data_IF_170272427001
#
_entry.id   IF_170272427001
#
_cell.length_a   1.000
_cell.length_b   1.000
_cell.length_c   1.000
_cell.angle_alpha   90.00
_cell.angle_beta   90.00
_cell.angle_gamma   90.00
#
_symmetry.space_group_name_H-M   'P 1'
#
loop_
_entity.id
_entity.type
_entity.pdbx_description
1 polymer ?
#
# COMPACT_ATOMS: atom_id res chain seq x y z
N UNK A 1 -3.84 17.39 -14.95
CA UNK A 1 -2.52 16.91 -14.98
C UNK A 1 -1.88 17.09 -13.41
N UNK A 2 -1.69 18.92 -13.32
CA UNK A 2 -1.71 18.76 -11.64
C UNK A 2 -2.64 18.60 -10.38
N UNK A 3 -3.28 17.82 -10.38
CA UNK A 3 -4.06 18.06 -9.20
C UNK A 3 -3.83 16.32 -9.17
N UNK A 4 -4.21 15.18 -9.44
CA UNK A 4 -3.79 13.87 -9.39
C UNK A 4 -2.17 13.97 -8.52
N UNK A 5 -1.30 14.50 -8.44
CA UNK A 5 -0.32 14.12 -7.82
C UNK A 5 -0.15 14.64 -6.34
N UNK A 6 -1.69 15.35 -5.68
CA UNK A 6 -2.10 15.92 -4.73
C UNK A 6 -2.84 15.07 -3.87
N UNK A 7 -3.44 14.20 -4.90
CA UNK A 7 -4.50 12.83 -4.36
C UNK A 7 -3.55 12.05 -3.35
N UNK A 8 -4.11 11.54 -2.46
CA UNK A 8 -3.88 10.59 -1.97
C UNK A 8 -4.17 9.43 -2.22
N UNK A 9 -3.18 8.16 -1.83
CA UNK A 9 -3.70 6.55 -2.50
C UNK A 9 -3.91 5.56 -1.44
N UNK A 10 -5.34 5.37 -1.72
CA UNK A 10 -6.18 4.22 -0.87
C UNK A 10 -6.54 2.73 -1.19
N UNK A 11 -6.51 2.12 -0.77
CA UNK A 11 -6.27 0.43 -1.14
C UNK A 11 -7.57 0.17 -0.56
N UNK A 12 -8.65 -0.39 -0.94
CA UNK A 12 -9.86 -0.90 -0.60
C UNK A 12 -9.77 -2.80 -0.97
N UNK A 13 -10.10 -3.23 0.06
CA UNK A 13 -11.03 -4.83 -0.49
C UNK A 13 -12.05 -5.04 0.91
N UNK A 14 -12.42 -5.99 0.29
CA UNK A 14 -13.35 -7.42 1.30
C UNK A 14 -12.47 -7.39 2.33
N UNK A 15 -12.93 -7.34 3.96
CA UNK A 15 -12.62 -7.64 4.89
C UNK A 15 -12.49 -9.41 4.86
N UNK A 16 -10.94 -9.99 5.31
CA UNK A 16 -10.62 -11.32 5.30
C UNK A 16 -11.83 -12.27 5.99
N UNK A 17 -12.87 -13.23 5.37
CA UNK A 17 -13.48 -13.92 6.30
C UNK A 17 -14.91 -13.87 5.56
N UNK A 18 -15.08 -11.93 5.29
CA UNK A 18 -16.16 -11.23 5.17
C UNK A 18 -16.75 -12.78 3.33
N UNK A 19 -18.36 -13.02 3.61
CA UNK A 19 -18.49 -14.07 2.44
C UNK A 19 -18.78 -13.12 1.19
N UNK A 20 -17.59 -12.89 -0.22
CA UNK A 20 -18.11 -12.12 -1.25
C UNK A 20 -19.04 -13.18 -2.06
N UNK A 21 -19.80 -12.11 -2.39
CA UNK A 21 -21.45 -12.64 -2.84
C UNK A 21 -21.36 -11.85 -4.21
N UNK A 22 -21.86 -12.14 -5.23
CA UNK A 22 -22.05 -11.75 -6.59
C UNK A 22 -22.92 -10.40 -6.21
N UNK A 23 -23.30 -10.14 -5.68
CA UNK A 23 -23.87 -8.47 -5.19
C UNK A 23 -22.50 -7.61 -4.67
N UNK A 24 -21.60 -7.70 -4.18
CA UNK A 24 -20.59 -7.19 -3.89
C UNK A 24 -19.42 -7.29 -4.85
N UNK A 25 -19.26 -7.90 -5.61
CA UNK A 25 -18.55 -8.23 -7.00
C UNK A 25 -18.90 -6.83 -8.25
N UNK A 26 -20.39 -7.20 -7.95
CA UNK A 26 -20.98 -6.62 -9.07
C UNK A 26 -20.88 -4.81 -8.46
N UNK A 27 -21.01 -4.19 -7.68
CA UNK A 27 -20.71 -2.91 -6.84
C UNK A 27 -19.20 -2.66 -7.00
N UNK A 28 -17.74 -3.64 -7.01
CA UNK A 28 -16.87 -3.19 -7.04
C UNK A 28 -16.28 -3.63 -8.79
N UNK A 29 -17.55 -4.01 -9.77
CA UNK A 29 -17.01 -4.28 -10.79
C UNK A 29 -17.36 -2.81 -11.36
N UNK A 30 -18.78 -2.11 -11.00
CA UNK A 30 -19.11 -0.70 -11.39
C UNK A 30 -18.40 0.47 -10.77
N UNK A 31 -17.32 0.08 -10.08
CA UNK A 31 -16.85 1.12 -9.31
C UNK A 31 -17.45 1.97 -7.97
N UNK A 32 -17.97 0.93 -7.16
CA UNK A 32 -18.29 1.22 -6.08
C UNK A 32 -17.40 1.16 -5.01
N UNK A 33 -16.92 1.98 -3.95
CA UNK A 33 -16.45 1.54 -2.22
C UNK A 33 -17.44 1.43 -1.45
N UNK A 34 -17.31 0.22 -1.25
CA UNK A 34 -18.18 0.12 -0.35
C UNK A 34 -17.89 -0.17 1.08
N UNK A 35 -18.24 -0.13 2.48
CA UNK A 35 -18.37 -0.83 3.98
C UNK A 35 -19.66 -1.00 4.39
N UNK A 36 -19.24 -1.91 5.12
CA UNK A 36 -20.69 -2.53 6.11
C UNK A 36 -20.75 -4.44 4.88
N UNK A 37 -20.47 -5.41 6.52
CA UNK A 37 -20.55 -6.23 6.23
C UNK A 37 -21.29 -7.53 7.11
N UNK A 38 -22.32 -6.90 7.73
CA UNK A 38 -23.22 -7.80 8.57
C UNK A 38 -24.49 -7.74 7.64
N UNK A 39 -24.99 -9.11 7.78
CA UNK A 39 -26.06 -9.96 7.04
C UNK A 39 -27.90 -9.01 7.63
N UNK A 40 -27.48 -7.91 8.72
CA UNK A 40 -28.68 -6.92 9.24
C UNK A 40 -28.73 -5.84 8.58
N UNK A 41 -29.98 -4.96 8.24
CA UNK A 41 -29.97 -4.08 7.78
C UNK A 41 -30.25 -3.09 9.35
N UNK A 42 -29.45 -2.44 9.30
CA UNK A 42 -29.25 -1.45 10.83
C UNK A 42 -28.77 0.12 10.71
N UNK A 43 -29.00 1.17 11.31
CA UNK A 43 -28.76 2.12 11.56
C UNK A 43 -27.87 2.14 12.94
N UNK A 44 -27.56 1.10 13.89
CA UNK A 44 -27.86 1.49 15.20
C UNK A 44 -25.96 1.28 15.09
N UNK A 45 -25.17 2.50 16.07
CA UNK A 45 -24.08 2.48 16.28
C UNK A 45 -23.85 1.23 17.04
N UNK A 46 -24.34 0.79 17.84
CA UNK A 46 -24.21 -0.58 18.89
C UNK A 46 -24.57 -2.15 18.10
N UNK A 47 -25.04 -1.89 16.28
CA UNK A 47 -24.91 -3.35 15.92
C UNK A 47 -23.23 -3.24 15.10
N UNK A 48 -22.61 -2.28 15.38
CA UNK A 48 -21.02 -1.81 14.46
C UNK A 48 -20.45 -2.46 15.75
N UNK A 49 -19.67 -3.87 15.80
CA UNK A 49 -18.54 -3.68 16.94
C UNK A 49 -17.16 -3.58 15.81
N UNK A 50 -17.20 -2.28 16.57
CA UNK A 50 -15.40 -1.55 15.91
C UNK A 50 -15.98 -0.71 14.36
N UNK A 51 -16.92 -0.39 14.02
CA UNK A 51 -16.88 -0.65 12.74
C UNK A 51 -17.12 1.09 11.99
N UNK A 52 -17.25 2.12 13.34
CA UNK A 52 -17.55 3.40 12.58
C UNK A 52 -16.17 4.56 12.20
N UNK A 53 -15.20 3.70 12.53
CA UNK A 53 -14.00 4.61 12.17
C UNK A 53 -13.90 4.21 10.22
N UNK A 54 -14.05 2.94 9.80
CA UNK A 54 -14.18 2.70 8.18
C UNK A 54 -14.82 4.18 7.52
N UNK A 55 -15.90 4.45 8.08
CA UNK A 55 -16.90 5.53 7.91
C UNK A 55 -16.46 6.77 7.96
N UNK A 56 -15.94 7.17 8.71
CA UNK A 56 -15.24 8.36 8.92
C UNK A 56 -13.92 8.63 8.02
N UNK A 57 -13.24 7.66 7.86
CA UNK A 57 -12.05 7.24 6.94
C UNK A 57 -12.59 7.38 5.19
N UNK A 58 -13.58 6.88 4.73
CA UNK A 58 -14.72 6.92 3.70
C UNK A 58 -15.12 8.59 3.66
N UNK A 59 -15.51 9.32 4.69
CA UNK A 59 -16.12 10.28 4.27
C UNK A 59 -15.18 11.75 4.15
N UNK A 60 -13.95 11.02 4.66
CA UNK A 60 -12.68 11.92 4.65
C UNK A 60 -12.03 11.80 3.44
N UNK A 61 -11.87 10.45 2.79
CA UNK A 61 -12.19 10.12 1.71
C UNK A 61 -12.47 10.88 0.74
N UNK A 62 -13.85 10.91 0.91
CA UNK A 62 -14.92 11.40 -0.20
C UNK A 62 -14.71 13.22 -0.30
N UNK A 63 -14.31 13.44 0.44
CA UNK A 63 -14.50 15.28 0.88
C UNK A 63 -12.99 15.40 0.85
N UNK A 64 -11.93 14.62 0.78
CA UNK A 64 -10.60 15.30 -0.12
C UNK A 64 -10.16 14.19 -1.34
N UNK A 65 -10.62 13.79 -1.84
CA UNK A 65 -10.72 12.79 -3.53
C UNK A 65 -9.17 12.48 -3.05
N UNK A 66 -9.63 11.18 -3.83
CA UNK A 66 -8.28 9.91 -4.15
C UNK A 66 -8.10 9.13 -4.97
N UNK A 67 -6.66 8.95 -5.15
CA UNK A 67 -6.82 7.39 -6.21
C UNK A 67 -6.96 6.30 -5.05
N UNK A 68 -8.29 5.44 -5.54
CA UNK A 68 -8.20 4.05 -5.12
C UNK A 68 -7.84 2.88 -5.51
N UNK A 69 -7.43 2.16 -5.08
CA UNK A 69 -7.12 0.66 -5.77
C UNK A 69 -8.56 -0.36 -5.16
N UNK A 70 -9.33 -1.61 -5.72
CA UNK A 70 -10.28 -2.28 -5.24
C UNK A 70 -9.57 -3.14 -5.78
N UNK A 71 -9.65 -4.36 -4.54
CA UNK A 71 -9.15 -5.79 -4.80
C UNK A 71 -10.61 -6.30 -5.25
N UNK A 72 -11.31 -7.05 -6.32
CA UNK A 72 -11.94 -7.49 -6.55
C UNK A 72 -12.22 -8.82 -5.62
N UNK A 73 -11.40 -9.36 -5.09
CA UNK A 73 -11.42 -10.63 -4.49
C UNK A 73 -11.14 -10.19 -2.35
N UNK A 74 -11.89 -10.81 -1.69
CA UNK A 74 -11.47 -10.89 -0.23
C UNK A 74 -10.49 -12.17 0.26
N UNK A 75 -10.59 -13.30 -1.00
CA UNK A 75 -9.51 -14.19 -0.75
C UNK A 75 -8.10 -15.03 -1.09
N UNK A 76 -6.83 -14.59 -0.11
CA UNK A 76 -5.83 -13.91 -1.09
C UNK A 76 -5.45 -15.68 -1.77
N UNK A 77 -6.19 -16.74 -1.40
CA UNK A 77 -5.81 -18.00 -2.94
C UNK A 77 -6.29 -17.56 -4.43
N UNK A 78 -7.29 -16.56 -3.98
CA UNK A 78 -8.25 -16.47 -5.84
C UNK A 78 -7.46 -15.01 -6.21
N UNK A 79 -6.17 -15.29 -6.50
CA UNK A 79 -5.87 -13.53 -7.13
C UNK A 79 -6.16 -13.44 -8.70
N UNK A 80 -7.31 -14.24 -8.89
CA UNK A 80 -7.33 -14.07 -10.73
C UNK A 80 -8.96 -13.02 -10.65
N UNK A 81 -9.41 -12.61 -9.94
CA UNK A 81 -11.13 -11.65 -9.79
C UNK A 81 -10.38 -10.64 -10.39
N UNK A 82 -9.09 -10.09 -9.99
CA UNK A 82 -8.94 -8.84 -10.86
C UNK A 82 -8.49 -7.74 -9.80
N UNK A 83 -8.25 -6.32 -10.46
CA UNK A 83 -8.25 -5.20 -9.55
C UNK A 83 -8.46 -4.30 -10.35
N UNK A 84 -9.05 -2.93 -9.87
CA UNK A 84 -9.68 -1.78 -10.26
C UNK A 84 -9.13 -0.25 -9.87
N UNK A 85 -8.75 0.65 -10.69
CA UNK A 85 -8.35 1.75 -10.22
C UNK A 85 -9.11 2.77 -11.02
N UNK A 86 -9.00 3.37 -10.08
CA UNK A 86 -10.07 4.76 -10.12
C UNK A 86 -9.80 6.04 -9.03
N UNK A 87 -10.42 6.95 -9.69
CA UNK A 87 -10.27 8.15 -8.95
C UNK A 87 -11.76 9.11 -8.21
N UNK A 88 -11.70 9.26 -7.21
CA UNK A 88 -12.77 10.10 -6.58
C UNK A 88 -12.36 12.11 -6.93
N UNK A 89 -13.32 12.47 -6.97
CA UNK A 89 -12.55 13.71 -6.98
C UNK A 89 -13.35 14.43 -5.44
N UNK A 90 -12.38 15.78 -5.25
CA UNK A 90 -12.80 16.01 -3.63
C UNK A 90 -14.01 16.36 -3.88
N UNK A 91 -14.92 16.75 -2.35
CA UNK A 91 -16.19 16.91 -2.48
C UNK A 91 -17.10 15.79 -3.13
N UNK A 92 -16.94 14.80 -3.32
CA UNK A 92 -17.80 13.46 -3.60
C UNK A 92 -18.63 13.42 -2.29
N UNK A 93 -19.90 13.29 -2.76
CA UNK A 93 -21.05 12.91 -1.64
C UNK A 93 -20.90 11.08 -1.94
N UNK A 94 -20.88 11.63 -0.39
CA UNK A 94 -20.89 9.78 -0.22
C UNK A 94 -22.44 9.20 -0.23
N UNK A 95 -22.83 7.82 -0.52
CA UNK A 95 -24.00 7.30 -0.42
C UNK A 95 -24.39 6.02 0.27
N UNK A 96 -26.06 5.74 0.45
CA UNK A 96 -26.51 4.65 1.85
C UNK A 96 -27.40 4.20 0.42
N UNK A 97 -27.43 2.61 0.25
CA UNK A 97 -27.94 2.12 -0.46
C UNK A 97 -28.25 0.59 0.24
N UNK A 98 -29.93 0.24 0.36
CA UNK A 98 -30.78 -0.96 -0.04
C UNK A 98 -29.98 -2.30 -0.21
N UNK A 99 -30.01 -3.51 -0.26
CA UNK A 99 -29.80 -4.05 -0.67
C UNK A 99 -30.82 -5.12 -0.42
N UNK A 100 -31.61 -6.37 -1.30
CA UNK A 100 -32.33 -7.22 -0.84
C UNK A 100 -31.81 -8.35 -1.29
N UNK A 101 -32.36 -9.71 -0.69
CA UNK A 101 -32.40 -10.91 -1.07
C UNK A 101 -32.27 -11.32 -2.32
N UNK A 102 -31.02 -11.66 -3.10
CA UNK A 102 -30.68 -11.42 -4.96
C UNK A 102 -29.97 -10.96 -5.24
N UNK A 103 -29.70 -9.46 -4.51
CA UNK A 103 -28.83 -8.17 -4.93
C UNK A 103 -29.48 -7.19 -5.30
N UNK A 104 -30.76 -7.25 -5.37
CA UNK A 104 -31.82 -6.23 -5.54
C UNK A 104 -31.42 -4.37 -4.95
N UNK A 105 -31.58 -3.63 -5.68
CA UNK A 105 -30.67 -2.04 -4.90
C UNK A 105 -31.80 -1.28 -4.91
N UNK A 106 -31.70 -0.52 -3.90
CA UNK A 106 -32.86 0.42 -3.75
C UNK A 106 -32.43 1.87 -4.16
N UNK A 107 -32.82 2.57 -4.54
CA UNK A 107 -32.54 3.99 -4.82
C UNK A 107 -31.35 4.45 -3.42
N UNK A 108 -29.87 5.37 -4.24
CA UNK A 108 -29.18 5.82 -3.71
C UNK A 108 -29.64 6.82 -2.71
N UNK A 109 -29.43 7.16 -1.42
CA UNK A 109 -29.68 8.25 -0.59
C UNK A 109 -27.78 8.66 -0.02
N UNK A 110 -28.50 10.11 -0.10
CA UNK A 110 -27.25 11.14 0.65
C UNK A 110 -27.22 11.72 2.24
N UNK A 111 -28.87 11.61 2.37
CA UNK A 111 -29.30 12.09 3.79
C UNK A 111 -29.20 10.61 4.39
N UNK A 112 -28.57 10.32 5.62
CA UNK A 112 -28.67 9.34 6.35
C UNK A 112 -29.95 9.17 7.34
N UNK A 113 -30.64 10.49 7.48
CA UNK A 113 -32.34 10.10 8.29
C UNK A 113 -32.89 9.90 7.24
N UNK A 114 -32.78 10.66 6.09
CA UNK A 114 -33.82 9.81 4.59
C UNK A 114 -33.27 8.52 4.53
N UNK A 115 -32.46 7.83 4.50
CA UNK A 115 -31.97 6.43 4.28
C UNK A 115 -32.79 5.71 5.44
N UNK A 116 -32.78 6.21 6.62
CA UNK A 116 -32.91 5.98 7.74
C UNK A 116 -34.53 5.01 8.02
N UNK A 117 -35.55 6.29 6.94
CA UNK A 117 -36.55 6.12 7.09
C UNK A 117 -37.29 5.46 6.58
N UNK A 118 -36.37 5.21 5.18
CA UNK A 118 -36.85 4.24 3.88
C UNK A 118 -36.19 2.94 4.08
N UNK A 119 -35.08 2.62 4.95
CA UNK A 119 -34.25 1.22 5.26
C UNK A 119 -34.72 0.36 6.01
N UNK A 120 -34.76 1.58 7.01
CA UNK A 120 -34.49 0.93 8.38
C UNK A 120 -36.23 -0.12 8.61
N UNK A 121 -36.11 -1.48 9.02
CA UNK A 121 -37.56 -2.27 9.00
C UNK A 121 -38.61 -2.89 7.51
N UNK A 122 -37.78 -2.21 6.45
CA UNK A 122 -38.16 -2.94 5.37
C UNK A 122 -37.28 -4.27 4.74
N UNK A 123 -38.35 -4.63 4.96
CA UNK A 123 -38.37 -6.40 5.23
C UNK A 123 -37.77 -7.07 3.95
N UNK A 124 -38.01 -6.35 3.13
CA UNK A 124 -37.33 -6.76 1.60
C UNK A 124 -35.65 -6.27 1.35
N UNK A 125 -34.76 -5.60 2.18
CA UNK A 125 -33.58 -5.13 2.75
C UNK A 125 -33.47 -5.99 3.66
N UNK A 126 -31.91 -6.78 3.12
CA UNK A 126 -31.48 -7.75 4.35
C UNK A 126 -29.89 -7.02 4.64
N UNK A 127 -29.57 -5.89 3.50
CA UNK A 127 -28.04 -5.30 3.83
C UNK A 127 -28.22 -4.07 3.24
N UNK A 128 -27.08 -3.29 4.22
CA UNK A 128 -27.17 -1.82 3.97
C UNK A 128 -25.71 -1.50 3.91
N UNK A 129 -25.56 -0.86 2.46
CA UNK A 129 -23.97 -0.53 2.15
C UNK A 129 -24.19 0.96 2.21
N UNK A 130 -23.02 1.54 2.76
CA UNK A 130 -22.67 3.19 2.49
C UNK A 130 -21.17 2.73 1.52
N UNK A 131 -21.70 3.74 0.78
CA UNK A 131 -20.00 3.69 -0.39
C UNK A 131 -19.75 5.29 -0.93
N UNK A 132 -18.76 5.52 -1.68
CA UNK A 132 -18.57 6.16 -2.32
C UNK A 132 -18.61 5.95 -3.92
N UNK A 133 -19.30 6.46 -5.21
CA UNK A 133 -18.45 5.65 -6.40
C UNK A 133 -17.24 6.62 -7.03
N UNK A 134 -16.42 5.50 -7.21
CA UNK A 134 -15.29 6.26 -8.63
C UNK A 134 -16.26 6.99 -9.67
N UNK A 135 -15.76 8.49 -9.79
CA UNK A 135 -16.23 9.19 -10.80
C UNK A 135 -15.47 9.16 -12.19
N UNK A 136 -14.80 8.69 -12.48
CA UNK A 136 -13.37 8.61 -13.36
C UNK A 136 -13.33 6.99 -14.08
N UNK A 137 -13.33 6.96 -15.48
CA UNK A 137 -13.04 5.38 -16.15
C UNK A 137 -12.14 4.78 -15.15
N UNK A 138 -12.67 3.71 -15.07
CA UNK A 138 -11.87 3.02 -13.77
C UNK A 138 -10.71 2.05 -15.03
N UNK A 139 -9.80 1.88 -14.41
CA UNK A 139 -8.71 1.03 -15.43
C UNK A 139 -8.47 -0.08 -14.41
N UNK A 140 -8.93 -1.62 -15.54
CA UNK A 140 -8.77 -2.89 -15.08
C UNK A 140 -7.12 -2.98 -14.89
N UNK A 141 -6.85 -3.61 -13.51
CA UNK A 141 -5.00 -4.37 -13.35
C UNK A 141 -5.09 -5.48 -14.08
N UNK A 142 -4.51 -6.32 -14.49
CA UNK A 142 -4.21 -7.45 -14.72
C UNK A 142 -3.00 -7.85 -13.68
N UNK A 143 -3.14 -8.85 -13.57
CA UNK A 143 -2.35 -10.24 -12.63
C UNK A 143 -0.44 -9.86 -12.94
N UNK A 144 -0.49 -8.85 -14.68
CA UNK A 144 0.60 -8.93 -15.00
C UNK A 144 1.22 -7.99 -15.00
N UNK A 145 0.57 -6.81 -15.09
CA UNK A 145 0.82 -5.56 -14.97
C UNK A 145 1.02 -5.17 -13.16
N UNK A 146 -0.05 -5.73 -12.69
CA UNK A 146 0.40 -5.24 -11.13
C UNK A 146 1.69 -5.85 -10.56
N UNK A 147 2.56 -5.59 -10.27
CA UNK A 147 3.94 -5.89 -9.42
C UNK A 147 3.61 -5.73 -8.26
N UNK A 148 2.43 -4.31 -7.71
CA UNK A 148 2.59 -4.30 -6.26
C UNK A 148 1.63 -5.07 -5.47
N UNK A 149 1.26 -6.03 -5.56
CA UNK A 149 0.89 -7.08 -4.93
C UNK A 149 1.84 -7.39 -3.83
N UNK A 150 2.61 -7.41 -3.79
CA UNK A 150 3.36 -7.63 -2.53
C UNK A 150 2.90 -6.55 -1.48
N UNK A 151 2.77 -5.41 -1.60
CA UNK A 151 2.66 -4.79 -0.88
C UNK A 151 0.83 -4.29 -0.26
N UNK A 152 0.24 -5.22 -0.62
CA UNK A 152 -1.29 -5.38 -0.36
C UNK A 152 -0.83 -5.12 1.08
N UNK A 153 -1.88 -4.61 2.17
CA UNK A 153 -1.98 -4.38 3.14
C UNK A 153 -3.00 -5.90 3.75
N UNK A 154 -2.40 -6.43 4.43
CA UNK A 154 -2.64 -7.82 4.99
C UNK A 154 -3.71 -8.23 5.63
N UNK A 155 -4.81 -6.61 6.42
CA UNK A 155 -5.40 -7.04 7.51
C UNK A 155 -6.64 -6.11 7.57
N UNK A 156 -6.53 -5.21 6.21
CA UNK A 156 -7.45 -3.96 6.33
C UNK A 156 -8.50 -4.55 4.78
N UNK A 157 -9.92 -3.73 5.43
CA UNK A 157 -11.13 -3.21 4.26
C UNK A 157 -10.63 -1.58 3.43
N UNK A 158 -10.57 -0.71 4.33
CA UNK A 158 -10.22 0.51 3.50
C UNK A 158 -8.80 1.12 4.43
N UNK A 159 -8.00 1.65 3.35
CA UNK A 159 -6.87 2.89 4.27
C UNK A 159 -6.10 3.16 3.42
N UNK A 160 -4.90 4.19 3.89
CA UNK A 160 -4.00 5.01 3.31
C UNK A 160 -3.00 4.37 2.96
N UNK A 161 -2.46 3.75 1.65
CA UNK A 161 -1.62 3.00 1.08
C UNK A 161 -0.28 4.02 0.38
N UNK A 162 0.66 4.47 1.18
CA UNK A 162 1.71 5.47 1.44
C UNK A 162 2.75 4.72 0.53
N UNK A 163 2.80 3.71 1.08
CA UNK A 163 3.85 2.86 0.81
C UNK A 163 4.46 2.71 -1.09
N UNK A 164 3.38 3.03 -1.76
CA UNK A 164 3.17 2.87 -3.56
C UNK A 164 2.45 3.85 -3.92
N UNK A 165 2.63 5.13 -3.25
CA UNK A 165 1.46 6.39 -3.73
C UNK A 165 2.23 6.53 -4.85
N UNK A 166 3.45 7.10 -4.97
CA UNK A 166 4.05 7.46 -6.13
C UNK A 166 3.92 6.45 -7.31
N UNK A 167 3.95 5.13 -6.95
CA UNK A 167 4.05 4.06 -8.27
C UNK A 167 2.86 3.94 -8.85
N UNK A 168 1.28 3.87 -7.81
CA UNK A 168 -0.29 4.05 -8.20
C UNK A 168 -0.38 5.09 -9.09
N UNK A 169 0.05 6.39 -8.62
CA UNK A 169 -0.04 7.97 -9.40
C UNK A 169 0.86 7.70 -10.71
N UNK A 170 1.92 7.01 -10.83
CA UNK A 170 2.49 6.77 -12.13
C UNK A 170 1.63 6.00 -13.14
N UNK A 171 1.40 4.91 -12.89
CA UNK A 171 0.34 3.68 -13.06
C UNK A 171 -0.92 4.52 -13.86
N UNK A 172 -1.53 5.30 -12.84
CA UNK A 172 -2.88 5.78 -13.27
C UNK A 172 -2.20 6.81 -14.47
N UNK A 173 -1.33 7.84 -14.47
CA UNK A 173 -0.83 8.75 -15.03
C UNK A 173 -0.55 8.28 -16.60
N UNK A 174 0.27 6.52 -16.98
CA UNK A 174 0.74 6.25 -18.09
C UNK A 174 2.20 6.60 -17.97
N UNK A 175 2.83 6.70 -16.60
CA UNK A 175 4.17 7.54 -16.91
C UNK A 175 5.18 6.67 -15.99
N UNK A 176 6.49 7.10 -16.33
CA UNK A 176 7.70 5.78 -15.88
C UNK A 176 8.00 6.32 -14.82
N UNK A 177 8.11 6.24 -13.76
CA UNK A 177 8.95 6.45 -12.38
C UNK A 177 10.61 6.42 -12.84
N UNK A 178 11.08 7.26 -12.82
CA UNK A 178 12.58 8.15 -12.56
C UNK A 178 13.62 6.97 -11.96
N UNK A 179 14.40 6.11 -12.58
CA UNK A 179 15.22 5.11 -11.48
C UNK A 179 15.90 5.60 -11.14
N UNK A 180 16.70 6.81 -11.01
CA UNK A 180 17.82 7.56 -10.32
C UNK A 180 17.11 8.64 -9.35
N UNK A 181 15.35 7.89 -8.70
CA UNK A 181 15.19 8.87 -8.06
C UNK A 181 14.95 7.97 -6.46
N UNK A 182 15.39 8.19 -5.44
CA UNK A 182 14.97 7.03 -4.50
C UNK A 182 13.64 6.84 -4.14
N UNK A 183 12.67 8.04 -4.15
CA UNK A 183 10.81 7.76 -3.76
C UNK A 183 10.51 6.72 -5.18
N UNK A 184 11.17 6.68 -6.38
CA UNK A 184 10.57 5.75 -7.28
C UNK A 184 10.37 4.33 -6.91
N UNK A 185 10.92 4.14 -5.44
CA UNK A 185 11.08 2.62 -5.17
C UNK A 185 10.50 2.34 -3.95
N UNK A 186 9.54 0.95 -3.99
CA UNK A 186 9.03 0.72 -2.62
C UNK A 186 9.95 0.71 -1.36
N UNK A 187 10.03 0.19 -0.30
CA UNK A 187 10.91 -0.22 0.69
C UNK A 187 11.47 -1.39 0.35
N UNK A 188 10.67 -2.76 0.14
CA UNK A 188 11.94 -3.92 -0.36
C UNK A 188 12.80 -3.32 -1.84
N UNK A 189 12.04 -2.99 -2.33
CA UNK A 189 12.64 -2.33 -3.68
C UNK A 189 13.97 -2.09 -3.13
N UNK A 190 13.52 -1.00 -2.53
CA UNK A 190 15.05 -0.26 -1.99
C UNK A 190 16.18 -1.23 -1.00
N UNK A 191 15.60 -1.50 -0.13
CA UNK A 191 16.35 -2.47 0.26
C UNK A 191 16.96 -3.31 -0.42
N UNK A 192 16.39 -4.12 -1.74
CA UNK A 192 16.75 -4.90 -2.60
C UNK A 192 18.39 -3.94 -3.70
N UNK A 193 17.88 -2.92 -3.67
CA UNK A 193 18.99 -1.88 -4.09
C UNK A 193 19.90 -1.86 -3.39
N UNK A 194 19.80 -1.59 -1.94
CA UNK A 194 21.30 -1.75 -1.60
C UNK A 194 22.04 -2.98 -1.27
N UNK A 195 21.02 -3.96 -1.37
CA UNK A 195 21.79 -5.41 -0.95
C UNK A 195 23.09 -5.62 -2.52
N UNK A 196 22.16 -4.90 -3.82
CA UNK A 196 22.35 -5.28 -5.07
C UNK A 196 23.95 -4.29 -5.21
N UNK A 197 23.85 -3.07 -4.63
CA UNK A 197 24.96 -2.20 -4.14
C UNK A 197 25.85 -3.36 -3.22
N UNK A 198 25.95 -3.26 -2.58
CA UNK A 198 26.64 -4.02 -1.61
C UNK A 198 27.26 -5.14 -2.43
N UNK A 199 26.60 -5.64 -2.99
CA UNK A 199 27.64 -7.00 -4.05
C UNK A 199 28.34 -6.27 -4.59
N UNK A 200 28.26 -5.58 -5.61
CA UNK A 200 28.81 -5.07 -6.61
C UNK A 200 30.16 -4.51 -5.92
N UNK A 201 29.66 -3.25 -4.91
CA UNK A 201 31.26 -2.79 -4.00
C UNK A 201 32.10 -3.69 -3.21
N UNK A 202 31.34 -4.90 -2.35
CA UNK A 202 31.74 -5.23 -1.52
C UNK A 202 32.11 -7.23 -1.43
N UNK A 203 31.29 -7.40 -2.67
CA UNK A 203 30.98 -9.26 -2.23
C UNK A 203 30.26 -9.58 -1.22
N UNK A 204 29.01 -8.91 -1.25
CA UNK A 204 28.23 -9.30 -0.47
C UNK A 204 27.59 -10.53 -0.48
N UNK A 205 27.47 -11.55 0.53
CA UNK A 205 26.22 -12.80 0.28
C UNK A 205 25.00 -12.20 1.52
N UNK A 206 23.71 -12.28 0.85
CA UNK A 206 22.75 -12.26 2.58
C UNK A 206 23.11 -13.74 3.13
N UNK A 207 22.83 -13.41 4.45
CA UNK A 207 22.63 -14.38 5.12
C UNK A 207 20.75 -15.26 5.40
N UNK A 208 20.33 -14.02 5.32
CA UNK A 208 18.66 -14.24 6.12
C UNK A 208 18.11 -12.92 4.98
N UNK A 209 16.62 -13.54 4.43
CA UNK A 209 15.84 -12.53 4.13
C UNK A 209 15.05 -11.59 5.94
N UNK A 210 15.25 -10.96 6.02
CA UNK A 210 14.63 -10.37 7.11
C UNK A 210 13.20 -9.76 6.70
N UNK A 211 12.38 -10.04 7.37
CA UNK A 211 11.03 -9.85 7.07
C UNK A 211 9.64 -10.67 5.94
N UNK A 212 10.61 -12.14 6.36
CA UNK A 212 9.23 -12.75 5.90
C UNK A 212 8.18 -13.30 7.07
N UNK A 213 7.21 -13.77 6.62
CA UNK A 213 6.40 -13.92 7.43
C UNK A 213 5.84 -14.75 8.57
N UNK A 214 7.64 -15.43 8.46
CA UNK A 214 8.15 -16.29 9.40
C UNK A 214 9.05 -15.76 10.24
N UNK A 215 9.09 -14.56 10.74
CA UNK A 215 10.50 -13.33 10.67
C UNK A 215 10.83 -13.70 12.22
N UNK A 216 12.27 -14.27 12.69
CA UNK A 216 12.23 -14.23 13.72
C UNK A 216 13.66 -13.65 14.43
N UNK A 217 13.83 -12.11 13.26
CA UNK A 217 14.87 -10.86 13.66
C UNK A 217 14.23 -10.09 12.56
N UNK A 218 13.47 -8.91 13.29
CA UNK A 218 12.61 -8.12 12.79
C UNK A 218 13.56 -6.48 12.97
N UNK A 219 14.82 -6.15 13.45
CA UNK A 219 15.70 -5.76 13.93
C UNK A 219 16.46 -5.08 12.99
N UNK A 220 16.97 -5.59 11.93
CA UNK A 220 17.61 -4.85 10.53
C UNK A 220 17.00 -5.30 9.32
N UNK A 221 17.11 -4.30 8.78
CA UNK A 221 16.73 -4.66 7.25
C UNK A 221 17.38 -5.99 6.50
N UNK A 222 19.06 -5.30 6.48
CA UNK A 222 20.23 -6.25 5.45
C UNK A 222 20.64 -7.17 6.65
N UNK A 223 21.17 -8.25 6.28
CA UNK A 223 21.79 -9.16 7.36
C UNK A 223 22.67 -10.09 6.23
N UNK A 224 23.25 -10.19 6.31
CA UNK A 224 24.39 -10.52 5.35
C UNK A 224 26.15 -11.11 5.90
N UNK A 225 26.78 -11.48 4.54
CA UNK A 225 28.51 -11.47 5.34
C UNK A 225 28.94 -10.74 4.05
N UNK A 226 30.65 -10.01 4.88
CA UNK A 226 31.52 -9.09 3.71
C UNK A 226 32.49 -10.09 3.76
N UNK A 227 33.53 -11.13 3.02
CA UNK A 227 34.59 -11.65 3.20
C UNK A 227 34.26 -12.74 4.53
N UNK A 228 35.09 -12.75 5.77
CA UNK A 228 34.83 -12.88 7.27
C UNK A 228 34.16 -12.47 8.29
N UNK A 229 33.71 -10.74 7.88
CA UNK A 229 32.81 -10.46 9.13
C UNK A 229 31.41 -10.61 8.35
N UNK A 230 30.73 -9.58 9.77
CA UNK A 230 29.19 -10.26 9.07
C UNK A 230 28.72 -8.80 8.92
N UNK A 231 27.47 -8.49 8.29
CA UNK A 231 26.94 -7.22 8.40
C UNK A 231 25.34 -6.85 8.45
N UNK A 232 25.38 -6.03 8.98
CA UNK A 232 24.37 -5.63 9.61
C UNK A 232 23.98 -4.02 9.23
N UNK A 233 22.52 -4.05 8.28
CA UNK A 233 22.34 -2.57 7.93
C UNK A 233 20.67 -2.53 7.66
N UNK A 234 20.41 -0.98 8.08
CA UNK A 234 19.15 -0.49 7.99
C UNK A 234 19.19 0.38 6.64
N UNK A 235 17.83 0.53 6.07
CA UNK A 235 17.35 1.80 5.04
C UNK A 235 16.50 2.34 4.87
N UNK A 236 16.65 3.33 5.44
CA UNK A 236 15.67 4.61 5.91
C UNK A 236 15.58 5.46 4.11
N UNK A 237 14.60 5.11 3.58
CA UNK A 237 13.78 6.06 2.69
C UNK A 237 12.73 7.18 2.98
N UNK A 238 13.58 8.10 3.88
CA UNK A 238 12.56 8.81 4.38
C UNK A 238 13.20 10.11 4.41
N UNK A 239 12.43 11.31 4.91
CA UNK A 239 12.87 12.88 5.12
C UNK A 239 13.91 12.69 5.64
N UNK A 240 13.29 12.09 7.31
CA UNK A 240 14.68 12.36 8.18
C UNK A 240 15.83 11.13 8.98
N UNK A 241 16.26 11.63 9.50
CA UNK A 241 17.25 10.26 10.30
C UNK A 241 16.44 9.63 11.45
N UNK A 242 17.13 8.50 11.15
CA UNK A 242 16.44 7.42 12.05
C UNK A 242 17.16 7.64 13.20
N UNK A 243 17.46 8.20 14.32
CA UNK A 243 18.35 8.20 15.26
C UNK A 243 18.44 6.67 16.40
N UNK A 244 17.24 6.04 16.46
CA UNK A 244 17.34 4.73 16.82
C UNK A 244 18.40 3.48 15.78
N UNK A 245 17.50 3.79 14.58
CA UNK A 245 18.58 2.64 13.98
C UNK A 245 19.84 2.95 14.10
N UNK A 246 20.49 3.96 13.64
CA UNK A 246 21.87 4.36 13.97
C UNK A 246 22.42 3.74 15.29
N UNK A 247 21.57 4.11 16.53
CA UNK A 247 22.39 4.13 17.59
C UNK A 247 22.08 2.15 17.60
N UNK A 248 21.22 1.41 17.39
CA UNK A 248 21.16 0.07 16.83
C UNK A 248 22.40 -0.67 16.31
N UNK A 249 23.02 0.06 15.07
CA UNK A 249 24.03 -0.40 14.03
C UNK A 249 25.34 0.16 15.09
N UNK A 250 25.58 0.87 15.74
CA UNK A 250 26.29 1.36 16.67
C UNK A 250 26.76 0.64 17.62
N UNK A 251 25.86 0.03 18.16
CA UNK A 251 25.70 -1.09 19.35
C UNK A 251 26.11 -2.64 18.50
N UNK A 252 25.79 -2.63 17.61
CA UNK A 252 26.21 -4.40 16.66
C UNK A 252 27.98 -3.88 16.16
N UNK A 253 28.03 -2.29 15.68
CA UNK A 253 29.51 -2.08 14.84
C UNK A 253 30.59 -2.61 15.99
N UNK A 254 31.04 -3.74 15.48
CA UNK A 254 32.45 -4.26 15.85
C UNK A 254 33.31 -4.44 14.82
N UNK A 255 34.85 -5.20 15.54
CA UNK A 255 35.83 -5.80 15.00
C UNK A 255 35.51 -6.85 14.10
N UNK A 256 34.65 -7.04 13.70
CA UNK A 256 34.24 -8.70 12.74
C UNK A 256 32.55 -8.10 12.66
N UNK A 257 32.05 -6.75 12.32
CA UNK A 257 30.78 -6.77 12.00
C UNK A 257 31.04 -5.55 11.38
N UNK A 258 30.13 -5.19 10.28
CA UNK A 258 30.35 -4.27 8.93
C UNK A 258 28.81 -3.34 9.53
N UNK A 259 28.79 -2.69 9.81
CA UNK A 259 27.09 -1.64 9.94
C UNK A 259 27.09 -0.77 8.62
N UNK A 260 26.02 -0.97 8.10
CA UNK A 260 25.39 -0.05 7.12
C UNK A 260 24.27 1.00 7.22
N UNK A 261 24.69 2.26 7.13
CA UNK A 261 23.01 3.09 7.02
C UNK A 261 23.12 3.74 5.93
N UNK A 262 21.87 3.09 5.44
CA UNK A 262 21.37 4.03 3.99
C UNK A 262 20.35 4.63 4.19
N UNK A 263 20.66 6.05 3.76
CA UNK A 263 19.84 7.00 4.09
C UNK A 263 19.39 7.77 2.14
N UNK A 264 18.35 8.44 2.44
CA UNK A 264 17.95 9.58 1.63
C UNK A 264 18.67 10.95 1.28
N UNK A 265 18.33 10.95 2.80
CA UNK A 265 19.17 12.48 2.69
C UNK A 265 20.72 12.69 3.52
N UNK A 266 21.62 13.17 2.86
CA UNK A 266 22.66 13.60 4.39
C UNK A 266 22.22 13.60 5.36
N UNK A 267 23.67 12.96 6.29
CA UNK A 267 23.10 12.51 7.82
C UNK A 267 24.15 13.34 8.35
N UNK A 268 23.64 14.37 9.76
CA UNK A 268 24.55 15.39 10.45
C UNK A 268 25.50 14.31 11.47
N UNK A 269 24.53 13.87 12.02
CA UNK A 269 25.23 13.29 13.53
C UNK A 269 26.03 11.69 13.18
N UNK A 270 26.74 11.22 12.98
CA UNK A 270 27.87 10.15 12.37
C UNK A 270 28.07 9.29 13.87
N UNK A 271 27.52 8.21 13.67
CA UNK A 271 27.91 6.81 14.81
C UNK A 271 29.16 6.51 14.39
N UNK A 272 29.81 5.92 15.60
CA UNK A 272 30.72 4.86 15.14
C UNK A 272 30.64 3.92 14.68
N UNK A 273 31.94 3.74 13.52
CA UNK A 273 32.07 2.19 12.64
C UNK A 273 30.54 2.20 12.07
N UNK A 274 29.80 2.64 12.39
CA UNK A 274 28.62 2.91 11.29
C UNK A 274 29.37 4.16 9.67
N UNK A 275 28.96 2.74 8.43
CA UNK A 275 28.96 3.49 7.00
C UNK A 275 27.99 3.69 6.16
N UNK A 276 27.38 5.85 6.49
CA UNK A 276 26.49 6.37 5.69
C UNK A 276 26.70 5.89 4.24
N UNK A 277 25.63 5.53 3.36
CA UNK A 277 25.48 5.46 2.03
C UNK A 277 24.58 5.85 1.93
N UNK A 278 24.61 7.30 0.73
CA UNK A 278 23.11 7.69 0.72
C UNK A 278 22.62 7.22 -0.71
N UNK A 279 21.19 6.96 -0.76
CA UNK A 279 20.21 6.50 -1.98
C UNK A 279 20.62 6.73 -2.92
N UNK A 280 21.10 8.46 -3.29
CA UNK A 280 21.56 8.62 -4.58
C UNK A 280 22.39 8.03 -5.10
N UNK A 281 23.67 7.83 -4.41
CA UNK A 281 25.08 6.99 -4.65
C UNK A 281 24.61 5.61 -5.11
N UNK A 282 23.95 5.06 -4.39
CA UNK A 282 23.26 3.59 -4.39
C UNK A 282 22.97 3.45 -5.69
N UNK A 283 22.03 3.97 -6.40
CA UNK A 283 21.35 4.40 -7.71
C UNK A 283 22.04 4.84 -8.51
N UNK A 284 23.23 5.20 -8.29
CA UNK A 284 24.15 5.94 -9.70
C UNK A 284 24.96 5.00 -9.75
N UNK A 285 25.44 4.02 -8.83
CA UNK A 285 26.30 2.82 -8.84
C UNK A 285 25.50 2.12 -9.78
N UNK A 286 24.32 1.17 -9.52
CA UNK A 286 23.74 0.43 -9.99
C UNK A 286 23.27 1.12 -11.44
N UNK A 287 22.94 2.09 -12.01
CA UNK A 287 22.78 2.24 -13.32
C UNK A 287 23.47 2.59 -13.70
N UNK A 288 24.90 2.12 -13.54
CA UNK A 288 26.20 2.06 -15.02
C UNK A 288 26.50 1.00 -14.84
N UNK A 289 25.55 0.16 -14.22
CA UNK A 289 25.86 -1.43 -14.50
C UNK A 289 24.58 -2.12 -15.53
N UNK A 290 24.91 -2.95 -16.65
CA UNK A 290 24.32 -3.38 -17.62
C UNK A 290 22.81 -4.23 -16.70
N UNK A 291 23.62 -4.69 -15.82
CA UNK A 291 22.32 -5.85 -15.18
C UNK A 291 21.61 -4.79 -13.99
N UNK A 292 22.05 -4.26 -13.55
CA UNK A 292 21.20 -3.62 -12.29
C UNK A 292 20.66 -2.18 -12.87
N UNK A 293 20.75 -2.17 -14.05
CA UNK A 293 20.13 -1.08 -14.52
C UNK A 293 18.55 -1.63 -15.30
N UNK A 294 19.03 -2.36 -15.76
CA UNK A 294 17.55 -3.46 -16.30
C UNK A 294 16.75 -3.69 -15.43
N UNK A 295 17.53 -3.94 -14.53
CA UNK A 295 16.37 -4.66 -12.58
C UNK A 295 15.50 -3.51 -12.31
N UNK A 296 16.76 -2.13 -12.20
CA UNK A 296 15.69 -0.70 -12.20
C UNK A 296 14.90 -0.07 -12.69
N UNK A 297 15.12 -0.53 -14.19
CA UNK A 297 13.88 -0.08 -15.38
C UNK A 297 12.88 -0.82 -14.98
N UNK A 298 12.85 -2.39 -14.67
CA UNK A 298 11.55 -3.04 -14.62
C UNK A 298 10.96 -2.91 -13.28
N UNK A 299 11.50 -2.62 -11.90
CA UNK A 299 11.11 -2.15 -10.56
C UNK A 299 10.44 -0.67 -10.87
N UNK A 300 10.74 0.19 -11.70
CA UNK A 300 9.78 1.85 -12.02
C UNK A 300 8.80 1.50 -13.19
N UNK A 301 8.77 0.38 -13.91
CA UNK A 301 8.12 0.65 -14.65
C UNK A 301 6.43 -0.42 -14.23
N UNK A 302 5.29 0.01 -14.79
CA UNK A 302 4.07 -0.55 -14.75
C UNK A 302 3.51 -1.37 -15.81
#
# INVERSE_FOLDING_TARGET
>A
MSQLSELNVYFHRLAPGSPSDETLFKFYDEGYIICHYDDTASFSADDYENGAADLEDMVDFAESGGVCLIQLDADNDYYDRGRKLGVVTPETEPFIIGVGEGGTRTEEFTDPEEAKNHLEGDEEVTKIYKGVELQTEMRDLTSREYLLSAYEPPSTTFCRWRVVEDQIKALLSGEQLPIDEPTSYSPDQTERLCEEYLREEYEYYPLIQPGGSSGINQSFDLIGGIGDDSVFGEVKNMKGTSQSALDDLEDEANGQTRAFYFSRNPVDDTRKGVEIVLLEDVLETLSGIDRTHRMMERMTAW
#
